data_IF_632124764576
#
_entry.id   IF_632124764576
#
_cell.length_a   1.000
_cell.length_b   1.000
_cell.length_c   1.000
_cell.angle_alpha   90.00
_cell.angle_beta   90.00
_cell.angle_gamma   90.00
#
_symmetry.space_group_name_H-M   'P 1'
#
loop_
_entity.id
_entity.type
_entity.pdbx_description
1 polymer ?
#
# COMPACT_ATOMS: atom_id res chain seq x y z
N UNK A 1 0.36 -6.92 9.69
CA UNK A 1 1.48 -8.01 9.14
C UNK A 1 0.89 -8.74 7.99
N UNK A 2 1.69 -9.51 7.17
CA UNK A 2 0.78 -9.83 6.00
C UNK A 2 2.21 -10.80 5.85
N UNK A 3 2.16 -11.89 5.72
CA UNK A 3 2.96 -13.36 5.19
C UNK A 3 2.38 -13.98 3.87
N UNK A 4 3.19 -13.56 2.41
CA UNK A 4 2.64 -14.44 1.27
C UNK A 4 2.86 -15.98 2.03
N UNK A 5 2.03 -17.14 1.03
CA UNK A 5 1.93 -18.46 1.11
C UNK A 5 3.65 -19.04 0.63
N UNK A 6 3.91 -19.82 1.86
CA UNK A 6 5.24 -20.18 0.69
C UNK A 6 6.43 -19.37 1.03
N UNK A 7 6.64 -18.29 1.47
CA UNK A 7 7.45 -17.15 2.07
C UNK A 7 8.09 -17.38 3.61
N UNK A 8 8.60 -17.17 4.00
CA UNK A 8 9.03 -17.42 5.31
C UNK A 8 9.36 -15.88 5.89
N UNK A 9 9.39 -15.13 5.52
CA UNK A 9 9.22 -13.67 5.75
C UNK A 9 7.84 -13.08 5.89
N UNK A 10 8.09 -12.05 6.85
CA UNK A 10 6.70 -11.66 7.09
C UNK A 10 7.01 -10.21 6.99
N UNK A 11 5.96 -9.14 6.53
CA UNK A 11 5.62 -7.67 6.61
C UNK A 11 4.86 -7.22 6.79
N UNK A 12 5.50 -5.89 7.75
CA UNK A 12 4.75 -5.43 8.79
C UNK A 12 4.48 -3.99 8.07
N UNK A 13 3.50 -3.71 7.39
CA UNK A 13 3.54 -1.98 7.76
C UNK A 13 3.20 -1.18 7.86
N UNK A 14 4.41 -0.31 8.41
CA UNK A 14 4.53 0.89 8.56
C UNK A 14 2.82 1.95 8.18
N UNK A 15 2.48 2.66 9.35
CA UNK A 15 1.52 3.53 8.87
C UNK A 15 2.09 5.04 7.98
N UNK A 16 3.17 5.40 8.24
CA UNK A 16 3.99 6.18 7.42
C UNK A 16 4.60 5.83 6.24
N UNK A 17 4.03 4.51 5.67
CA UNK A 17 4.29 4.42 4.23
C UNK A 17 5.64 3.84 3.93
N UNK A 18 5.97 2.81 4.57
CA UNK A 18 6.71 1.66 4.80
C UNK A 18 6.33 0.25 5.00
N UNK A 19 7.18 -0.98 4.27
CA UNK A 19 7.13 -2.30 4.40
C UNK A 19 8.11 -2.78 4.94
N UNK A 20 8.30 -3.12 6.06
CA UNK A 20 9.77 -3.41 6.89
C UNK A 20 9.31 -5.16 6.42
N UNK A 21 10.75 -6.21 6.24
CA UNK A 21 10.47 -7.34 6.50
C UNK A 21 11.29 -8.25 7.58
N UNK A 22 10.33 -8.70 8.05
CA UNK A 22 10.39 -9.34 9.54
C UNK A 22 11.07 -10.83 9.63
N UNK A 23 12.17 -11.51 9.50
CA UNK A 23 12.48 -12.99 9.37
C UNK A 23 12.95 -13.20 11.30
N UNK A 24 12.86 -14.12 11.79
CA UNK A 24 12.92 -15.14 12.89
C UNK A 24 13.42 -14.09 14.00
N UNK A 25 12.35 -13.16 14.25
CA UNK A 25 11.67 -12.23 15.34
C UNK A 25 12.83 -10.80 14.56
N UNK A 26 13.33 -10.59 14.08
CA UNK A 26 14.01 -9.45 13.40
C UNK A 26 14.19 -8.49 12.53
N UNK A 27 13.80 -7.01 12.53
CA UNK A 27 14.00 -6.38 11.20
C UNK A 27 14.85 -6.59 10.46
N UNK A 28 14.99 -7.35 9.33
CA UNK A 28 16.24 -7.17 7.85
C UNK A 28 15.87 -6.67 7.35
N UNK A 29 14.98 -5.71 6.49
CA UNK A 29 15.07 -5.27 5.31
C UNK A 29 13.62 -3.97 5.78
N UNK A 30 13.75 -3.56 4.08
CA UNK A 30 12.47 -2.75 3.92
C UNK A 30 12.09 -2.58 2.70
N UNK A 31 11.15 -3.72 2.25
CA UNK A 31 11.17 -3.78 0.72
C UNK A 31 9.95 -2.70 0.16
N UNK A 32 9.20 -1.59 0.98
CA UNK A 32 8.60 -0.61 0.29
C UNK A 32 8.88 0.49 0.84
N UNK A 33 9.58 1.44 0.47
CA UNK A 33 8.69 2.98 0.81
C UNK A 33 8.74 4.14 -0.22
N UNK A 34 7.22 4.38 0.48
CA UNK A 34 6.31 5.08 -0.74
C UNK A 34 5.91 6.18 0.39
N UNK A 35 7.16 6.95 1.21
CA UNK A 35 6.92 8.06 1.83
C UNK A 35 6.61 9.26 1.61
N UNK A 36 7.05 9.39 -0.05
CA UNK A 36 7.22 10.38 -0.78
C UNK A 36 5.67 10.62 -1.21
N UNK A 37 4.92 9.53 -1.54
CA UNK A 37 3.64 9.55 -2.14
C UNK A 37 2.40 9.82 -0.99
N UNK A 38 2.21 9.01 0.12
CA UNK A 38 1.36 9.81 1.06
C UNK A 38 1.38 11.09 1.65
N UNK A 39 0.46 11.46 1.95
CA UNK A 39 -0.20 12.74 2.79
C UNK A 39 0.37 12.88 3.52
N UNK A 40 1.17 14.20 4.42
CA UNK A 40 1.23 14.09 5.71
C UNK A 40 0.45 13.89 6.66
N UNK A 41 0.58 12.91 7.75
CA UNK A 41 -0.15 12.37 8.85
C UNK A 41 -0.14 13.97 9.41
N UNK A 42 -1.38 13.48 10.72
CA UNK A 42 -0.98 14.40 11.84
C UNK A 42 -1.00 13.27 12.73
N UNK A 43 0.25 14.40 13.92
CA UNK A 43 0.16 13.24 15.32
C UNK A 43 -1.22 12.28 16.53
N UNK A 44 -2.06 12.63 15.54
CA UNK A 44 -3.70 12.40 16.80
C UNK A 44 -4.38 11.47 15.71
N UNK A 45 -5.62 11.21 15.73
CA UNK A 45 -6.63 9.98 15.08
C UNK A 45 -6.56 10.03 13.64
N UNK A 46 -5.54 10.44 13.17
CA UNK A 46 -5.36 9.90 11.60
C UNK A 46 -5.39 8.82 10.94
N UNK A 47 -6.33 8.21 10.49
CA UNK A 47 -6.52 7.02 10.04
C UNK A 47 -5.74 6.79 8.49
N UNK A 48 -5.15 8.11 7.87
CA UNK A 48 -4.80 8.03 6.97
C UNK A 48 -3.27 7.13 6.45
N UNK A 49 -2.44 7.19 5.65
CA UNK A 49 -1.08 6.19 5.20
C UNK A 49 -1.50 5.08 4.60
N UNK A 50 -0.53 4.37 4.66
CA UNK A 50 -0.26 3.24 4.07
C UNK A 50 -0.95 2.12 5.34
N UNK A 51 -2.13 1.22 4.80
CA UNK A 51 -2.85 0.78 5.61
C UNK A 51 -2.99 -0.57 5.22
N UNK A 52 -2.88 -1.12 3.81
CA UNK A 52 -3.32 -2.24 3.25
C UNK A 52 -1.92 -3.26 2.74
N UNK A 53 -2.16 -4.26 2.85
CA UNK A 53 -1.01 -4.81 2.21
C UNK A 53 -1.45 -6.15 1.55
N UNK A 54 -1.51 -6.76 0.32
CA UNK A 54 -1.77 -7.64 -0.62
C UNK A 54 -0.79 -8.28 -1.36
N UNK A 55 -0.32 -9.87 -0.82
CA UNK A 55 0.37 -10.79 -2.19
C UNK A 55 -0.41 -11.17 -2.86
N UNK A 56 -0.15 -11.33 -4.13
CA UNK A 56 -0.96 -11.97 -5.29
C UNK A 56 -0.59 -13.40 -4.73
N UNK A 57 -1.79 -14.09 -5.05
CA UNK A 57 -1.49 -15.72 -4.59
C UNK A 57 -0.27 -16.34 -5.50
N UNK A 58 0.30 -15.81 -6.57
CA UNK A 58 1.14 -16.26 -7.15
C UNK A 58 2.37 -15.74 -6.88
N UNK A 59 2.35 -15.20 -5.93
CA UNK A 59 3.54 -13.85 -5.46
C UNK A 59 4.99 -15.01 -5.65
N UNK A 60 5.13 -15.80 -5.24
CA UNK A 60 6.79 -16.79 -5.49
C UNK A 60 7.03 -16.83 -6.68
N UNK A 61 6.23 -16.34 -7.83
CA UNK A 61 6.08 -16.60 -9.21
C UNK A 61 6.49 -15.22 -9.96
N UNK A 62 5.25 -14.63 -9.23
CA UNK A 62 5.28 -13.21 -10.43
C UNK A 62 5.60 -12.07 -9.49
N UNK A 63 6.14 -12.03 -8.14
CA UNK A 63 6.63 -11.14 -7.37
C UNK A 63 5.57 -10.13 -6.98
N UNK A 64 4.52 -10.16 -7.28
CA UNK A 64 3.28 -8.86 -7.25
C UNK A 64 2.86 -9.14 -6.22
N UNK A 65 2.62 -7.79 -5.50
CA UNK A 65 1.78 -7.66 -4.42
C UNK A 65 1.45 -6.23 -4.91
N UNK A 66 0.42 -5.82 -3.60
CA UNK A 66 -0.83 -4.60 -3.80
C UNK A 66 -0.63 -3.93 -2.70
N UNK A 67 -0.63 -2.72 -2.49
CA UNK A 67 -1.06 -1.50 -1.10
C UNK A 67 -2.09 -1.08 -1.70
N UNK A 68 -2.57 -0.46 -0.22
CA UNK A 68 -3.39 0.82 -0.14
C UNK A 68 -3.30 1.99 0.47
N UNK A 69 -3.41 2.66 -0.16
CA UNK A 69 -2.48 3.95 1.40
C UNK A 69 -3.45 5.10 0.24
N UNK A 70 -3.25 6.29 1.60
CA UNK A 70 -3.84 7.48 1.63
C UNK A 70 -2.79 8.66 0.42
N UNK A 71 -2.90 8.88 -0.35
CA UNK A 71 -1.65 9.11 -1.76
C UNK A 71 -2.17 11.23 -1.62
N UNK A 72 -1.53 11.93 -2.03
CA UNK A 72 -1.47 13.54 -1.74
C UNK A 72 -2.74 13.42 -3.09
N UNK A 73 -3.79 14.49 -2.99
CA UNK A 73 -5.10 14.57 -3.75
C UNK A 73 -4.62 14.81 -4.92
N UNK A 74 -5.16 14.13 -6.24
CA UNK A 74 -4.90 14.72 -7.61
C UNK A 74 -6.13 15.68 -8.02
N UNK A 75 -6.36 16.12 -7.49
CA UNK A 75 -7.31 17.43 -7.68
C UNK A 75 -7.50 18.23 -9.10
N UNK A 76 -6.69 17.65 -10.15
CA UNK A 76 -6.20 18.10 -11.64
C UNK A 76 -6.47 19.47 -12.04
N UNK A 77 -6.61 20.43 -11.43
CA UNK A 77 -6.58 21.65 -11.56
C UNK A 77 -7.71 22.16 -10.96
N UNK A 78 -8.71 21.37 -10.48
CA UNK A 78 -10.12 21.44 -10.16
C UNK A 78 -10.21 21.72 -8.25
N UNK A 79 -10.10 23.51 -8.27
CA UNK A 79 -9.80 23.94 -7.16
C UNK A 79 -11.63 23.21 -5.72
N UNK A 80 -12.75 22.92 -6.90
CA UNK A 80 -13.82 22.14 -6.34
C UNK A 80 -12.85 20.75 -5.33
N UNK A 81 -12.35 20.33 -5.79
CA UNK A 81 -11.89 19.31 -5.71
C UNK A 81 -11.05 19.42 -4.52
N UNK A 82 -10.34 20.15 -4.45
CA UNK A 82 -9.40 20.48 -3.55
C UNK A 82 -10.01 21.05 -2.03
N UNK A 83 -11.32 21.64 -2.49
CA UNK A 83 -11.96 22.23 -1.12
C UNK A 83 -12.82 21.10 -0.59
N UNK A 84 -12.90 20.48 -1.41
CA UNK A 84 -13.68 19.03 -1.05
C UNK A 84 -13.51 18.07 -0.47
N UNK A 85 -12.19 17.41 -1.12
CA UNK A 85 -11.63 16.24 -0.63
C UNK A 85 -10.26 16.75 0.38
N UNK A 86 -9.86 15.72 0.98
CA UNK A 86 -8.66 15.58 1.80
C UNK A 86 -7.73 15.02 1.42
N UNK A 87 -7.73 13.85 0.45
CA UNK A 87 -6.45 12.87 -0.43
C UNK A 87 -7.60 12.21 -1.53
N UNK A 88 -6.11 11.32 -1.69
CA UNK A 88 -6.93 10.53 -2.36
C UNK A 88 -6.69 8.75 -2.25
N UNK A 89 -7.72 8.10 -1.76
CA UNK A 89 -7.17 6.50 -1.06
C UNK A 89 -7.23 5.72 -2.53
N UNK A 90 -5.47 5.29 -2.97
CA UNK A 90 -5.04 4.41 -3.95
C UNK A 90 -4.73 3.15 -3.76
N UNK A 91 -5.22 2.58 -4.63
CA UNK A 91 -4.47 1.00 -4.86
C UNK A 91 -3.29 0.81 -5.85
N UNK A 92 -2.16 0.08 -5.66
CA UNK A 92 -1.43 0.24 -6.35
C UNK A 92 -0.78 -1.30 -6.44
N UNK A 93 -0.52 -2.01 -7.27
CA UNK A 93 0.45 -3.19 -7.47
C UNK A 93 1.81 -2.34 -7.79
N UNK A 94 2.71 -3.58 -7.22
CA UNK A 94 4.32 -3.35 -7.60
C UNK A 94 5.11 -4.83 -7.49
N UNK A 95 5.78 -4.76 -8.32
CA UNK A 95 6.90 -6.00 -8.55
C UNK A 95 8.41 -6.11 -7.41
N UNK A 96 8.28 -7.17 -7.12
CA UNK A 96 9.90 -7.33 -5.90
C UNK A 96 11.22 -7.23 -7.50
N UNK A 97 11.92 -6.39 -6.92
CA UNK A 97 13.33 -6.04 -7.52
C UNK A 97 13.71 -7.44 -8.65
N UNK A 98 14.01 -7.71 -9.81
CA UNK A 98 14.67 -8.98 -10.32
C UNK A 98 16.48 -9.35 -9.85
N UNK A 99 17.01 -8.45 -8.99
CA UNK A 99 18.07 -8.55 -8.67
C UNK A 99 18.25 -8.94 -7.05
N UNK A 100 17.35 -8.12 -6.22
CA UNK A 100 17.20 -8.22 -4.68
C UNK A 100 15.54 -8.81 -4.51
N UNK A 101 15.28 -9.65 -4.16
CA UNK A 101 14.00 -10.17 -3.54
C UNK A 101 13.29 -9.53 -2.45
N UNK A 102 13.86 -8.34 -1.75
CA UNK A 102 13.99 -8.30 -0.25
C UNK A 102 13.22 -6.39 -0.73
N UNK A 103 13.89 -6.36 -2.49
CA UNK A 103 13.17 -4.91 -2.17
C UNK A 103 12.07 -5.02 -3.62
N UNK A 104 11.17 -3.43 -3.19
CA UNK A 104 10.49 -3.51 -4.44
C UNK A 104 11.23 -3.48 -5.70
N UNK A 105 10.47 -3.09 -7.03
CA UNK A 105 10.69 -2.52 -8.16
C UNK A 105 9.80 -1.12 -8.14
N UNK A 106 10.45 0.14 -7.64
CA UNK A 106 9.44 1.35 -8.08
C UNK A 106 9.15 1.42 -9.25
N UNK A 107 10.08 1.42 -9.96
CA UNK A 107 9.66 1.48 -11.53
C UNK A 107 8.55 1.17 -12.20
N UNK A 108 8.47 0.00 -11.25
CA UNK A 108 7.08 -1.36 -11.45
C UNK A 108 5.43 -0.50 -10.85
N UNK A 109 5.17 -0.15 -10.44
CA UNK A 109 4.29 0.84 -9.72
C UNK A 109 3.21 1.08 -10.62
N UNK A 110 2.06 0.45 -10.50
CA UNK A 110 1.28 0.37 -11.27
C UNK A 110 -0.05 0.80 -10.43
N UNK A 111 -0.97 2.05 -10.89
CA UNK A 111 -2.00 2.11 -10.01
C UNK A 111 -3.17 1.70 -10.66
N UNK A 112 -3.81 1.02 -9.80
CA UNK A 112 -4.98 -0.48 -10.10
C UNK A 112 -6.30 0.69 -9.67
N UNK A 113 -6.36 1.54 -8.48
CA UNK A 113 -7.71 1.97 -7.95
C UNK A 113 -7.33 3.47 -7.67
N UNK A 114 -8.12 4.80 -7.78
CA UNK A 114 -7.75 5.72 -7.11
C UNK A 114 -9.29 6.62 -7.14
N UNK A 115 -9.51 7.25 -5.48
CA UNK A 115 -10.45 7.73 -5.27
C UNK A 115 -10.61 8.85 -4.54
N UNK A 116 -11.09 10.31 -4.85
CA UNK A 116 -10.89 11.04 -3.63
C UNK A 116 -12.06 11.26 -2.50
N UNK A 117 -11.02 11.15 -1.66
CA UNK A 117 -11.50 10.80 -0.04
C UNK A 117 -12.04 12.22 0.75
N UNK A 118 -12.73 12.47 1.41
CA UNK A 118 -12.83 13.50 1.92
C UNK A 118 -12.29 14.13 3.22
N UNK A 119 -12.66 13.10 3.66
CA UNK A 119 -12.37 12.86 5.80
C UNK A 119 -10.98 12.38 5.40
N UNK A 120 -10.04 12.85 6.91
CA UNK A 120 -8.66 11.85 6.94
C UNK A 120 -9.05 10.58 8.10
N UNK A 121 -10.07 10.36 8.13
CA UNK A 121 -10.90 8.65 8.89
C UNK A 121 -11.88 8.10 7.76
N UNK A 122 -12.08 7.33 8.52
CA UNK A 122 -13.21 6.54 7.66
C UNK A 122 -12.48 5.79 6.37
N UNK A 123 -10.91 5.79 6.72
CA UNK A 123 -10.28 5.46 5.38
C UNK A 123 -10.81 4.00 4.55
N UNK A 124 -10.68 2.85 5.52
CA UNK A 124 -10.75 1.14 5.47
C UNK A 124 -9.35 1.16 5.19
N UNK A 125 -8.92 1.08 3.71
CA UNK A 125 -8.01 0.42 3.06
C UNK A 125 -7.23 -1.02 3.43
N UNK A 126 -8.50 -2.22 3.75
CA UNK A 126 -8.16 -3.57 3.87
C UNK A 126 -8.31 -4.07 2.38
N UNK A 127 -7.39 -4.47 2.21
CA UNK A 127 -7.15 -5.42 0.70
C UNK A 127 -6.78 -7.02 1.31
N UNK A 128 -7.16 -7.82 0.13
CA UNK A 128 -6.80 -8.69 0.48
C UNK A 128 -7.40 -9.82 -1.36
N UNK A 129 -6.85 -10.84 -1.08
CA UNK A 129 -7.22 -11.86 -2.03
C UNK A 129 -8.40 -12.89 -2.16
N UNK A 130 -9.31 -13.03 -2.55
CA UNK A 130 -10.53 -14.04 -2.20
C UNK A 130 -9.95 -15.33 -3.20
N UNK A 131 -10.63 -16.63 -2.79
CA UNK A 131 -10.40 -18.37 -3.95
C UNK A 131 -10.94 -17.73 -4.77
N UNK A 132 -11.17 -17.00 -5.40
CA UNK A 132 -11.73 -16.51 -6.67
C UNK A 132 -10.44 -15.97 -7.78
N UNK A 133 -9.45 -15.97 -6.65
CA UNK A 133 -8.41 -14.64 -7.38
C UNK A 133 -8.45 -13.41 -7.92
N UNK A 134 -9.93 -12.78 -7.20
CA UNK A 134 -10.01 -11.46 -6.98
C UNK A 134 -9.56 -10.58 -6.13
N UNK A 135 -8.67 -9.53 -6.08
CA UNK A 135 -8.51 -8.46 -5.54
C UNK A 135 -9.78 -7.65 -4.84
N UNK A 136 -10.23 -7.78 -4.00
CA UNK A 136 -11.53 -7.56 -2.76
C UNK A 136 -10.50 -5.85 -2.34
N UNK A 137 -11.23 -4.80 -1.95
CA UNK A 137 -10.82 -3.51 -1.79
C UNK A 137 -12.12 -2.59 -0.85
N UNK A 138 -11.18 -2.58 0.33
CA UNK A 138 -12.62 -2.01 1.45
C UNK A 138 -12.18 -0.41 1.29
N UNK A 139 -13.26 0.62 0.88
CA UNK A 139 -12.78 1.82 0.78
C UNK A 139 -13.94 2.45 2.17
#
# INVERSE_FOLDING_TARGET
MVQPAGDSRMFIVEQNGRIKILENGKITGTLLDIRSKIVPLMQDFDERGLLGLAFHPDFKKNGKFYVAYSAHLDYQSDLGQMLWYNHSNVVEEYTISSTDKNVADMASARRIHSISWPQFNHNGHWIGFGPDKKLYIAT
#
